data_IF_576805455151
#
_entry.id   IF_576805455151
#
_cell.length_a   1.000
_cell.length_b   1.000
_cell.length_c   1.000
_cell.angle_alpha   90.00
_cell.angle_beta   90.00
_cell.angle_gamma   90.00
#
_symmetry.space_group_name_H-M   'P 1'
#
loop_
_entity.id
_entity.type
_entity.pdbx_description
1 polymer ?
#
# COMPACT_ATOMS: atom_id res chain seq x y z
N UNK A 1 0.00 1.16 -1.40
CA UNK A 1 0.42 0.09 -2.09
C UNK A 1 0.34 -1.30 -1.89
N UNK A 2 0.03 -2.42 -2.60
CA UNK A 2 -0.48 -3.46 -2.69
C UNK A 2 0.66 -4.60 -2.20
N UNK A 3 0.37 -5.85 -2.33
CA UNK A 3 1.61 -6.30 -2.13
C UNK A 3 1.79 -7.08 -3.45
N UNK A 4 1.52 -7.03 -4.46
CA UNK A 4 1.57 -7.43 -5.66
C UNK A 4 2.28 -6.26 -6.54
N UNK A 5 2.41 -5.34 -6.01
CA UNK A 5 3.06 -3.90 -6.49
C UNK A 5 5.05 -4.47 -5.93
N UNK A 6 4.78 -4.82 -4.54
CA UNK A 6 6.31 -5.13 -4.30
C UNK A 6 6.35 -6.49 -4.90
N UNK A 7 6.14 -7.84 -5.50
CA UNK A 7 6.27 -8.55 -5.89
C UNK A 7 6.83 -8.05 -7.48
N UNK A 8 5.87 -7.15 -8.23
CA UNK A 8 6.65 -6.75 -9.32
C UNK A 8 8.07 -6.08 -9.16
N UNK A 9 8.21 -5.41 -8.10
CA UNK A 9 9.29 -4.49 -7.88
C UNK A 9 10.30 -5.95 -7.76
N UNK A 10 10.11 -6.66 -6.90
CA UNK A 10 11.69 -7.50 -6.27
C UNK A 10 11.51 -8.32 -7.54
N UNK A 11 10.89 -8.73 -8.45
CA UNK A 11 10.74 -9.55 -10.07
C UNK A 11 11.85 -8.98 -10.53
N UNK A 12 11.57 -7.14 -11.26
CA UNK A 12 11.99 -6.63 -11.51
C UNK A 12 13.74 -6.56 -11.40
N UNK A 13 13.97 -6.04 -10.43
CA UNK A 13 15.08 -5.75 -9.26
C UNK A 13 15.91 -7.22 -10.07
N UNK A 14 15.31 -8.22 -9.44
CA UNK A 14 15.98 -9.59 -9.88
C UNK A 14 16.24 -9.94 -11.09
N UNK A 15 15.78 -9.35 -12.29
CA UNK A 15 15.81 -9.42 -13.30
C UNK A 15 16.56 -8.33 -14.68
N UNK A 16 17.05 -7.16 -13.57
CA UNK A 16 17.79 -6.20 -14.04
C UNK A 16 19.39 -6.24 -13.57
N UNK A 17 19.98 -5.96 -14.62
CA UNK A 17 21.95 -5.33 -14.24
C UNK A 17 22.11 -4.19 -13.37
N UNK A 18 21.56 -4.92 -12.24
CA UNK A 18 21.67 -3.30 -10.79
C UNK A 18 22.60 -4.38 -10.24
N UNK A 19 24.00 -3.46 -9.59
CA UNK A 19 24.68 -3.83 -8.60
C UNK A 19 24.89 -3.07 -7.24
N UNK A 20 25.30 -3.32 -6.15
CA UNK A 20 25.21 -2.55 -5.33
C UNK A 20 24.41 -1.00 -5.14
N UNK A 21 22.88 -1.72 -5.49
CA UNK A 21 21.76 -0.05 -5.62
C UNK A 21 20.97 -0.48 -4.33
N UNK A 22 20.57 0.79 -4.10
CA UNK A 22 19.07 0.87 -2.96
C UNK A 22 18.29 1.18 -3.74
N UNK A 23 16.86 0.51 -3.89
CA UNK A 23 15.41 0.91 -3.76
C UNK A 23 14.35 1.47 -3.03
N UNK A 24 13.96 1.98 -3.28
CA UNK A 24 12.89 2.47 -2.21
C UNK A 24 11.66 1.60 -3.34
N UNK A 25 10.99 0.90 -2.40
CA UNK A 25 9.71 0.01 -2.91
C UNK A 25 8.20 0.47 -2.15
N UNK A 26 7.70 1.75 -2.81
CA UNK A 26 6.33 2.25 -3.07
C UNK A 26 5.74 2.61 -4.57
N UNK A 27 4.74 3.51 -4.07
CA UNK A 27 3.64 4.16 -5.57
C UNK A 27 3.84 5.54 -5.81
N UNK A 28 5.07 6.05 -5.29
CA UNK A 28 5.46 7.28 -5.46
C UNK A 28 4.70 8.41 -5.46
N UNK A 29 3.50 8.08 -4.22
CA UNK A 29 2.18 8.88 -3.83
C UNK A 29 1.61 8.55 -2.13
N UNK A 30 1.56 9.29 -1.54
CA UNK A 30 0.76 9.44 -0.66
C UNK A 30 -0.89 9.76 -0.69
N UNK A 31 -1.10 9.15 1.18
CA UNK A 31 -2.62 9.41 1.13
C UNK A 31 -2.56 9.30 2.50
N UNK A 32 -3.67 10.76 2.84
CA UNK A 32 -3.74 10.51 4.49
C UNK A 32 -4.35 9.55 5.09
N UNK A 33 -4.21 9.60 6.43
CA UNK A 33 -5.21 8.25 7.25
C UNK A 33 -6.36 8.78 7.33
N UNK A 34 -7.40 9.98 6.96
CA UNK A 34 -8.29 10.02 6.46
C UNK A 34 -9.05 9.66 5.32
N UNK A 35 -8.21 9.76 4.60
CA UNK A 35 -8.26 9.16 2.97
C UNK A 35 -8.59 7.60 3.04
N UNK A 36 -7.75 6.86 3.38
CA UNK A 36 -7.32 5.58 3.83
C UNK A 36 -8.68 5.22 4.39
N UNK A 37 -9.26 5.83 5.35
CA UNK A 37 -10.80 5.38 6.73
C UNK A 37 -11.33 5.40 5.47
N UNK A 38 -11.72 6.49 4.71
CA UNK A 38 -13.12 6.88 4.15
C UNK A 38 -12.76 5.76 2.85
N UNK A 39 -12.16 5.72 2.04
CA UNK A 39 -11.97 4.45 1.08
C UNK A 39 -12.38 3.49 1.81
N UNK A 40 -11.93 2.49 2.82
CA UNK A 40 -12.19 1.56 3.49
C UNK A 40 -13.61 1.36 4.03
N UNK A 41 -14.21 2.19 4.13
CA UNK A 41 -15.91 2.44 4.68
C UNK A 41 -16.38 2.57 3.23
N UNK A 42 -16.46 2.74 2.53
CA UNK A 42 -16.16 2.56 0.92
C UNK A 42 -16.38 0.71 0.52
N UNK A 43 -15.36 0.80 0.69
CA UNK A 43 -14.71 -1.18 0.63
C UNK A 43 -15.54 -1.74 1.30
N UNK A 44 -15.72 -1.48 3.02
CA UNK A 44 -16.36 -2.53 3.51
C UNK A 44 -17.68 -2.24 3.90
N UNK A 45 -18.33 -1.30 3.05
CA UNK A 45 -19.72 -0.90 3.18
C UNK A 45 -20.85 -0.17 4.66
N UNK A 46 -19.59 -0.18 5.44
CA UNK A 46 -19.63 0.23 7.15
C UNK A 46 -19.47 1.30 6.95
N UNK A 47 -19.76 2.39 7.93
CA UNK A 47 -19.57 3.24 8.99
C UNK A 47 -18.68 2.94 10.06
N UNK A 48 -17.00 3.90 10.29
CA UNK A 48 -16.15 2.92 11.49
C UNK A 48 -16.61 4.35 12.55
N UNK A 49 -16.78 3.69 13.92
CA UNK A 49 -16.81 5.01 15.13
C UNK A 49 -15.35 5.34 14.92
N UNK A 50 -14.92 6.12 14.92
CA UNK A 50 -13.30 6.69 14.75
C UNK A 50 -13.01 7.70 16.23
N UNK A 51 -12.03 7.18 16.94
CA UNK A 51 -11.50 7.72 18.03
C UNK A 51 -10.35 8.18 17.92
N UNK A 52 -10.63 9.82 17.57
CA UNK A 52 -9.27 10.58 17.42
C UNK A 52 -8.18 10.49 19.01
N UNK A 53 -7.10 10.28 18.59
CA UNK A 53 -6.10 10.39 19.85
C UNK A 53 -5.22 11.32 19.48
N UNK A 54 -4.03 11.84 20.72
CA UNK A 54 -2.88 12.65 20.55
C UNK A 54 -1.69 11.59 19.15
N UNK A 55 -1.53 12.52 18.34
CA UNK A 55 -0.22 11.87 17.83
C UNK A 55 1.08 11.29 18.84
N UNK A 56 1.89 10.15 17.98
CA UNK A 56 2.61 9.28 18.99
C UNK A 56 4.01 10.43 18.97
N UNK A 57 4.50 10.30 19.44
CA UNK A 57 6.24 10.84 20.64
C UNK A 57 6.88 9.93 18.88
N UNK A 58 7.51 10.72 18.56
CA UNK A 58 8.40 10.74 16.73
C UNK A 58 7.61 10.48 15.81
N UNK A 59 5.93 10.27 15.65
CA UNK A 59 5.42 10.34 14.28
C UNK A 59 5.67 11.09 13.35
N UNK A 60 6.12 10.19 12.05
CA UNK A 60 5.86 10.73 11.15
C UNK A 60 4.99 11.56 10.73
N UNK A 61 4.84 12.87 10.08
CA UNK A 61 3.55 13.31 9.65
C UNK A 61 3.05 13.04 8.58
N UNK A 62 4.43 13.15 7.03
CA UNK A 62 4.65 12.75 6.06
C UNK A 62 5.18 11.78 5.43
N UNK A 63 5.09 10.73 4.79
CA UNK A 63 5.92 10.10 3.95
C UNK A 63 5.44 9.51 2.97
N UNK A 64 6.65 9.93 1.74
CA UNK A 64 6.49 9.86 0.35
C UNK A 64 7.77 9.13 -0.37
N UNK A 65 7.84 8.23 -0.48
CA UNK A 65 9.47 7.95 -1.43
C UNK A 65 9.29 7.95 -2.79
N UNK A 66 10.50 8.38 -3.02
CA UNK A 66 11.00 8.33 -4.42
C UNK A 66 10.97 7.12 -4.78
N UNK A 67 10.49 6.83 -5.92
CA UNK A 67 10.40 5.32 -6.47
C UNK A 67 10.76 5.33 -8.28
N UNK A 68 11.64 6.55 -8.57
CA UNK A 68 12.43 7.02 -10.02
C UNK A 68 13.65 5.58 -10.29
N UNK A 69 14.30 5.40 -9.46
CA UNK A 69 14.69 4.06 -9.85
C UNK A 69 14.35 2.85 -10.26
N UNK A 70 13.05 2.69 -9.84
CA UNK A 70 12.14 1.20 -10.09
C UNK A 70 11.45 1.64 -11.42
N UNK A 71 11.06 3.28 -11.25
CA UNK A 71 10.79 3.76 -12.92
C UNK A 71 11.54 3.33 -13.95
N UNK A 72 12.43 3.33 -14.00
CA UNK A 72 13.92 2.90 -15.32
C UNK A 72 13.47 1.92 -14.86
N UNK A 73 13.90 0.82 -14.03
CA UNK A 73 13.14 -0.73 -14.37
C UNK A 73 12.25 -1.12 -15.18
N UNK A 74 11.54 -0.29 -15.35
CA UNK A 74 10.05 -0.45 -15.74
C UNK A 74 8.98 -1.16 -14.78
N UNK A 75 9.27 -0.48 -13.41
CA UNK A 75 7.74 -0.37 -12.81
C UNK A 75 7.00 0.67 -12.87
N UNK A 76 5.71 -0.38 -12.53
CA UNK A 76 3.82 0.79 -12.72
C UNK A 76 3.58 0.40 -11.83
N UNK A 77 2.91 1.73 -10.84
CA UNK A 77 1.84 1.35 -10.18
C UNK A 77 0.40 0.43 -10.99
N UNK A 78 -0.02 -0.49 -10.56
CA UNK A 78 -0.94 -1.15 -10.93
C UNK A 78 -2.27 -0.81 -10.30
N UNK A 79 -2.10 -0.70 -8.41
CA UNK A 79 -2.95 -1.20 -8.04
C UNK A 79 -3.22 0.11 -7.14
N UNK A 80 -4.80 1.18 -7.70
CA UNK A 80 -5.46 2.03 -6.43
C UNK A 80 -5.27 1.84 -5.34
N UNK A 81 -5.40 2.79 -3.87
CA UNK A 81 -6.11 2.52 -2.72
C UNK A 81 -6.67 1.89 -2.80
N UNK A 82 -7.97 1.70 -3.29
CA UNK A 82 -9.28 1.42 -3.34
C UNK A 82 -9.00 -0.04 -3.94
N UNK A 83 -8.83 -0.45 -5.42
CA UNK A 83 -8.68 -1.97 -5.35
C UNK A 83 -7.39 -2.72 -4.59
N UNK A 84 -6.46 -2.55 -3.83
CA UNK A 84 -5.42 -3.06 -2.82
C UNK A 84 -6.32 -3.06 -1.58
N UNK A 85 -7.06 -2.10 -1.18
CA UNK A 85 -7.85 -1.88 -0.35
C UNK A 85 -9.22 -3.02 -0.01
N UNK A 86 -10.07 -3.45 -0.97
CA UNK A 86 -10.60 -4.06 -1.85
C UNK A 86 -10.40 -5.79 -1.42
N UNK A 87 -9.19 -5.89 -2.31
CA UNK A 87 -8.42 -7.31 -2.21
C UNK A 87 -8.19 -7.38 -1.03
N UNK A 88 -7.58 -6.65 0.03
CA UNK A 88 -7.13 -7.00 1.91
C UNK A 88 -8.97 -7.40 2.09
N UNK A 89 -9.80 -6.87 1.75
CA UNK A 89 -11.08 -6.80 2.89
C UNK A 89 -11.68 -8.29 2.32
N UNK A 90 -11.56 -8.57 0.81
CA UNK A 90 -12.15 -9.81 0.30
C UNK A 90 -10.91 -10.80 0.73
N UNK A 91 -10.50 -11.24 1.14
CA UNK A 91 -9.13 -11.81 2.04
C UNK A 91 -9.24 -11.86 3.41
N UNK A 92 -10.15 -10.52 4.47
CA UNK A 92 -10.08 -10.77 5.46
C UNK A 92 -11.76 -11.85 5.28
N UNK A 93 -12.73 -11.81 4.81
CA UNK A 93 -13.91 -12.02 4.96
C UNK A 93 -13.55 -13.86 4.35
N UNK A 94 -12.84 -14.00 3.53
CA UNK A 94 -12.60 -15.26 3.80
C UNK A 94 -12.28 -16.15 4.80
N UNK A 95 -11.51 -15.37 5.21
CA UNK A 95 -10.54 -15.87 6.90
C UNK A 95 -11.67 -16.19 7.64
N UNK A 96 -12.45 -15.39 7.93
CA UNK A 96 -13.12 -15.51 8.46
C UNK A 96 -14.02 -16.81 8.28
N UNK A 97 -15.27 -16.88 7.05
CA UNK A 97 -15.56 -17.58 6.73
C UNK A 97 -15.03 -19.37 6.63
N UNK A 98 -13.56 -19.20 6.73
CA UNK A 98 -12.86 -20.64 7.06
C UNK A 98 -13.07 -21.02 8.72
N UNK A 99 -13.27 -19.93 9.27
CA UNK A 99 -12.85 -20.21 10.73
C UNK A 99 -14.47 -20.74 11.32
N UNK A 100 -15.44 -20.54 10.87
CA UNK A 100 -16.72 -20.73 11.01
C UNK A 100 -16.93 -22.28 10.31
#
# INVERSE_FOLDING_TARGET
MYVEDVIQALWLITKSDTEHEVFNIANGNEASLNAIIETYEKVAGTSLQIKKAPGREGEVKRSVANIGKLIKLGYTTKWSLEAGLSKYWEGAQRREASQN
#
